data_IF_370877954294
#
_entry.id   IF_370877954294
#
_cell.length_a   1.000
_cell.length_b   1.000
_cell.length_c   1.000
_cell.angle_alpha   90.00
_cell.angle_beta   90.00
_cell.angle_gamma   90.00
#
_symmetry.space_group_name_H-M   'P 1'
#
loop_
_entity.id
_entity.type
_entity.pdbx_description
1 polymer ?
#
# COMPACT_ATOMS: atom_id res chain seq x y z
N UNK A 1 24.21 -0.19 27.78
CA UNK A 1 24.39 -1.11 26.78
C UNK A 1 24.34 -0.53 25.49
N UNK A 2 25.26 -0.36 24.64
CA UNK A 2 25.38 0.00 23.22
C UNK A 2 25.31 -1.11 22.12
N UNK A 3 24.16 -0.99 21.85
CA UNK A 3 24.43 -2.41 20.98
C UNK A 3 24.60 -1.67 19.88
N UNK A 4 25.59 -2.76 19.43
CA UNK A 4 26.44 -2.68 17.97
C UNK A 4 25.68 -3.65 16.96
N UNK A 5 24.62 -2.93 16.60
CA UNK A 5 24.26 -3.24 15.30
C UNK A 5 25.33 -3.87 14.30
N UNK A 6 25.23 -4.96 13.96
CA UNK A 6 25.91 -5.91 12.89
C UNK A 6 26.10 -4.95 11.79
N UNK A 7 27.24 -5.35 11.40
CA UNK A 7 27.74 -4.28 10.28
C UNK A 7 27.13 -4.99 8.73
N UNK A 8 26.13 -5.87 8.94
CA UNK A 8 25.02 -6.45 7.82
C UNK A 8 23.75 -5.30 7.47
N UNK A 9 24.18 -4.11 7.83
CA UNK A 9 22.72 -2.97 7.55
C UNK A 9 23.09 -2.30 6.36
N UNK A 10 23.67 -2.37 5.39
CA UNK A 10 24.29 -1.75 4.40
C UNK A 10 23.88 -2.69 2.64
N UNK A 11 22.91 -4.05 3.15
CA UNK A 11 22.59 -4.11 1.73
C UNK A 11 21.31 -4.20 2.00
N UNK A 12 20.21 -3.41 1.21
CA UNK A 12 19.32 -3.26 0.69
C UNK A 12 18.37 -4.37 0.15
N UNK A 13 17.16 -4.80 0.67
CA UNK A 13 16.37 -6.59 -0.17
C UNK A 13 15.83 -5.02 -1.28
N UNK A 14 16.22 -5.42 -2.46
CA UNK A 14 14.94 -4.58 -3.96
C UNK A 14 13.88 -5.54 -3.90
N UNK A 15 13.07 -4.83 -4.13
CA UNK A 15 11.99 -6.06 -4.69
C UNK A 15 11.51 -5.27 -6.35
N UNK A 16 10.86 -6.68 -6.62
CA UNK A 16 10.76 -7.09 -7.59
C UNK A 16 10.39 -5.58 -8.74
N UNK A 17 9.28 -4.78 -8.01
CA UNK A 17 8.34 -3.58 -8.23
C UNK A 17 8.66 -2.59 -7.25
N UNK A 18 8.77 -1.35 -8.17
CA UNK A 18 8.49 -0.06 -7.22
C UNK A 18 7.28 0.04 -6.61
N UNK A 19 7.01 0.77 -5.98
CA UNK A 19 5.59 0.66 -5.09
C UNK A 19 5.48 2.14 -5.26
N UNK A 20 4.24 2.49 -5.28
CA UNK A 20 3.92 3.78 -4.39
C UNK A 20 2.84 3.69 -3.44
N UNK A 21 2.73 4.26 -2.02
CA UNK A 21 1.35 4.56 -0.99
C UNK A 21 0.80 5.88 -1.62
N UNK A 22 -0.81 5.46 -1.47
CA UNK A 22 -1.45 6.48 -1.61
C UNK A 22 -2.53 6.49 -0.46
N UNK A 23 -2.54 7.50 -0.09
CA UNK A 23 -3.58 7.71 1.06
C UNK A 23 -4.32 8.89 0.30
N UNK A 24 -6.03 8.05 0.97
CA UNK A 24 -7.24 8.94 0.48
C UNK A 24 -7.60 9.87 1.25
N UNK A 25 -7.45 11.08 1.96
CA UNK A 25 -8.38 12.13 2.72
C UNK A 25 -9.16 11.87 2.57
N UNK A 26 -10.39 11.33 3.89
CA UNK A 26 -11.87 11.88 4.10
C UNK A 26 -11.86 13.24 4.07
N UNK A 27 -12.26 13.64 2.58
CA UNK A 27 -13.12 15.47 2.72
C UNK A 27 -14.46 15.14 2.12
N UNK A 28 -15.68 15.72 2.73
CA UNK A 28 -16.73 15.50 1.85
C UNK A 28 -17.13 16.65 0.95
N UNK A 29 -16.09 17.75 0.84
CA UNK A 29 -16.22 18.81 0.29
C UNK A 29 -15.86 18.73 -1.23
N UNK A 30 -14.96 18.06 -1.18
CA UNK A 30 -13.91 17.73 -2.73
C UNK A 30 -14.54 16.60 -3.19
N UNK A 31 -13.61 16.56 -4.71
CA UNK A 31 -14.11 15.42 -5.31
C UNK A 31 -13.11 14.56 -4.77
N UNK A 32 -13.53 12.92 -5.58
CA UNK A 32 -12.82 11.89 -4.67
C UNK A 32 -11.15 12.16 -5.27
N UNK A 33 -11.00 12.42 -6.42
CA UNK A 33 -9.88 12.03 -7.19
C UNK A 33 -8.94 13.57 -6.61
N UNK A 34 -9.30 14.27 -5.98
CA UNK A 34 -8.47 15.70 -5.39
C UNK A 34 -8.77 15.19 -3.56
N UNK A 35 -8.77 13.95 -3.50
CA UNK A 35 -8.93 13.41 -2.03
C UNK A 35 -7.23 12.80 -2.14
N UNK A 36 -7.48 12.13 -3.38
CA UNK A 36 -6.30 11.10 -3.22
C UNK A 36 -4.91 11.76 -3.41
N UNK A 37 -3.57 11.51 -2.75
CA UNK A 37 -2.35 12.02 -2.48
C UNK A 37 -1.48 10.52 -2.54
N UNK A 38 -0.72 10.95 -3.02
CA UNK A 38 0.96 9.66 -3.44
C UNK A 38 1.16 10.43 -2.01
N UNK A 39 1.94 9.39 -1.13
CA UNK A 39 2.66 8.94 -0.12
C UNK A 39 3.75 9.23 0.10
N UNK A 40 4.50 8.13 -0.63
CA UNK A 40 6.02 7.78 -0.65
C UNK A 40 5.93 6.86 -1.66
N UNK A 41 7.01 6.86 -2.25
CA UNK A 41 7.68 6.05 -3.49
C UNK A 41 8.65 4.85 -2.43
N UNK A 42 8.36 3.48 -2.85
CA UNK A 42 9.60 2.73 -2.57
C UNK A 42 10.35 1.26 -3.43
N UNK A 43 11.44 0.78 -3.13
CA UNK A 43 11.72 -0.39 -4.16
C UNK A 43 12.11 -1.34 -3.27
N UNK A 44 12.59 -1.36 -2.21
CA UNK A 44 13.47 -2.08 -1.17
C UNK A 44 12.44 -2.56 0.07
N UNK A 45 12.77 -3.79 0.65
CA UNK A 45 11.57 -4.17 1.68
C UNK A 45 12.49 -2.83 3.11
N UNK A 46 13.37 -2.88 2.98
CA UNK A 46 13.96 -1.69 4.46
C UNK A 46 12.87 -0.21 3.97
N UNK A 47 12.76 0.12 2.85
CA UNK A 47 12.49 1.43 2.87
C UNK A 47 10.78 1.21 2.92
N UNK A 48 10.19 0.37 2.83
CA UNK A 48 8.95 -0.38 3.01
C UNK A 48 8.50 -0.34 4.55
N UNK A 49 9.20 -0.88 5.30
CA UNK A 49 9.41 -1.02 6.55
C UNK A 49 9.85 0.23 7.52
N UNK A 50 10.68 1.13 6.74
CA UNK A 50 10.56 2.48 7.24
C UNK A 50 9.57 3.12 7.32
N UNK A 51 8.65 3.06 6.12
CA UNK A 51 7.75 4.01 5.73
C UNK A 51 6.68 2.97 6.68
N UNK A 52 5.92 2.15 6.55
CA UNK A 52 5.17 1.77 7.68
C UNK A 52 5.46 2.29 8.94
N UNK A 53 6.49 1.66 9.67
CA UNK A 53 6.30 2.36 11.06
C UNK A 53 6.69 4.24 10.86
N UNK A 54 6.52 5.42 10.10
CA UNK A 54 6.55 6.44 10.25
C UNK A 54 5.02 6.63 9.80
N UNK A 55 4.09 6.09 9.07
CA UNK A 55 2.51 6.47 8.64
C UNK A 55 1.78 5.97 9.99
N UNK A 56 0.61 7.16 9.83
CA UNK A 56 -0.42 6.31 10.73
C UNK A 56 -0.73 4.99 10.69
N UNK A 57 -1.08 4.45 12.08
CA UNK A 57 -1.49 3.21 11.56
C UNK A 57 -2.97 3.16 11.13
N UNK A 58 -3.54 2.29 10.82
CA UNK A 58 -5.16 2.50 9.86
C UNK A 58 -5.93 2.78 11.06
N UNK A 59 -5.90 1.84 12.26
CA UNK A 59 -6.90 2.09 13.44
C UNK A 59 -6.50 3.83 14.08
N UNK A 60 -6.20 4.26 13.66
CA UNK A 60 -5.49 5.63 14.27
C UNK A 60 -6.11 6.85 13.31
N UNK A 61 -6.75 6.56 11.81
CA UNK A 61 -6.73 6.92 11.02
C UNK A 61 -8.07 7.33 10.72
N UNK A 62 -8.63 8.49 10.34
CA UNK A 62 -9.76 9.79 10.16
C UNK A 62 -10.95 8.45 9.64
N UNK A 63 -12.15 8.25 10.08
CA UNK A 63 -12.91 7.33 9.33
C UNK A 63 -13.23 7.80 7.75
N UNK A 64 -13.40 6.84 7.04
CA UNK A 64 -13.91 6.89 5.78
C UNK A 64 -12.64 7.59 4.60
N UNK A 65 -10.96 7.36 5.23
CA UNK A 65 -10.01 7.59 5.01
C UNK A 65 -9.25 6.04 4.63
N UNK A 66 -8.41 6.14 3.47
CA UNK A 66 -7.99 4.90 3.05
C UNK A 66 -6.56 4.65 2.78
N UNK A 67 -5.93 3.71 2.38
CA UNK A 67 -4.57 3.22 2.74
C UNK A 67 -4.67 2.51 1.42
N UNK A 68 -3.71 3.12 -0.04
CA UNK A 68 -3.71 2.05 -1.12
C UNK A 68 -2.03 1.59 -1.57
N UNK A 69 -1.67 0.63 -1.53
CA UNK A 69 -0.27 0.39 -2.32
C UNK A 69 -0.40 -0.13 -3.66
N UNK A 70 -0.04 0.47 -4.56
CA UNK A 70 0.23 0.01 -5.92
C UNK A 70 1.53 -0.27 -6.84
N UNK A 71 1.55 -0.86 -7.44
CA UNK A 71 2.83 -0.54 -9.06
C UNK A 71 3.12 0.77 -8.98
N UNK A 72 4.63 1.36 -9.16
CA UNK A 72 4.55 2.26 -9.97
C UNK A 72 3.83 2.77 -11.29
N UNK A 73 3.31 3.90 -11.69
CA UNK A 73 2.81 4.31 -12.55
C UNK A 73 1.20 3.61 -12.84
N UNK A 74 0.65 3.17 -11.74
CA UNK A 74 -0.68 2.69 -11.86
C UNK A 74 -1.52 3.92 -10.36
N UNK A 75 -2.39 4.07 -11.30
CA UNK A 75 -3.04 4.93 -10.51
C UNK A 75 -4.26 4.02 -9.39
N UNK A 76 -4.44 4.33 -8.00
CA UNK A 76 -5.56 3.79 -7.26
C UNK A 76 -7.25 3.84 -8.44
N UNK A 77 -7.49 3.78 -9.07
CA UNK A 77 -8.35 4.65 -10.03
C UNK A 77 -9.21 3.37 -10.82
N UNK A 78 -10.48 3.35 -11.34
CA UNK A 78 -11.00 2.57 -11.66
C UNK A 78 -10.51 2.35 -13.37
N UNK A 79 -10.48 3.89 -13.63
CA UNK A 79 -10.40 4.74 -15.03
C UNK A 79 -8.98 3.94 -15.76
N UNK A 80 -7.90 3.40 -14.41
CA UNK A 80 -6.92 3.65 -15.31
C UNK A 80 -6.61 2.17 -16.07
N UNK A 81 -6.10 2.11 -17.21
CA UNK A 81 -6.20 0.78 -18.20
C UNK A 81 -5.77 -0.53 -17.51
N UNK A 82 -4.84 0.13 -16.28
CA UNK A 82 -4.37 -1.27 -15.99
C UNK A 82 -5.30 -1.66 -15.12
N UNK A 83 -6.23 -1.14 -14.77
CA UNK A 83 -7.22 -2.08 -13.52
C UNK A 83 -8.84 -1.91 -14.19
N UNK A 84 -9.00 -1.16 -15.27
CA UNK A 84 -10.40 -1.63 -15.84
C UNK A 84 -10.55 -3.10 -16.37
N UNK A 85 -9.69 -3.89 -16.42
CA UNK A 85 -10.05 -5.53 -16.65
C UNK A 85 -9.64 -6.06 -15.41
N UNK A 86 -9.31 -5.66 -14.45
CA UNK A 86 -8.94 -5.97 -13.10
C UNK A 86 -10.48 -6.77 -12.04
N UNK A 87 -9.59 -6.83 -11.37
CA UNK A 87 -10.62 -7.47 -9.55
C UNK A 87 -9.11 -6.82 -8.95
N UNK A 88 -10.23 -6.34 -8.09
CA UNK A 88 -9.32 -6.33 -6.50
C UNK A 88 -8.95 -7.61 -5.64
N UNK A 89 -7.92 -7.81 -4.97
CA UNK A 89 -8.05 -9.44 -3.82
C UNK A 89 -7.63 -8.60 -2.24
N UNK A 90 -8.69 -9.18 -1.68
CA UNK A 90 -8.89 -8.59 -0.14
C UNK A 90 -8.20 -9.80 1.07
N UNK A 91 -7.34 -9.39 1.41
CA UNK A 91 -6.09 -10.04 2.43
C UNK A 91 -5.39 -9.42 3.07
N UNK A 92 -5.76 -9.40 4.24
CA UNK A 92 -4.61 -8.52 5.33
C UNK A 92 -3.66 -9.49 5.42
N UNK A 93 -2.57 -9.01 4.37
CA UNK A 93 -1.01 -9.24 4.97
C UNK A 93 -0.53 -8.46 3.72
N UNK A 94 -0.01 -6.93 4.46
CA UNK A 94 0.64 -6.30 3.37
C UNK A 94 2.79 -7.06 2.75
N UNK A 95 2.83 -7.83 3.67
CA UNK A 95 3.65 -8.94 3.76
C UNK A 95 4.01 -9.83 2.88
N UNK A 96 2.23 -10.51 2.74
CA UNK A 96 2.25 -11.54 1.24
C UNK A 96 1.79 -10.73 -0.37
N UNK A 97 2.03 -9.50 0.03
CA UNK A 97 1.72 -9.22 -1.44
C UNK A 97 3.09 -8.65 -1.77
N UNK A 98 3.82 -7.56 -1.15
CA UNK A 98 4.97 -7.22 -1.30
C UNK A 98 6.25 -8.67 -1.11
N UNK A 99 6.17 -9.92 -0.51
CA UNK A 99 6.57 -10.84 -0.35
C UNK A 99 6.39 -12.05 -1.78
N UNK A 100 5.64 -11.18 -2.77
CA UNK A 100 5.00 -12.10 -3.63
C UNK A 100 4.53 -13.87 -3.58
N UNK A 101 4.03 -13.81 -2.68
CA UNK A 101 3.30 -14.80 -2.21
C UNK A 101 2.23 -15.70 -2.87
N UNK A 102 2.13 -15.09 -4.32
CA UNK A 102 1.14 -15.62 -4.56
C UNK A 102 1.34 -16.51 -6.20
N UNK A 103 2.69 -17.13 -6.36
CA UNK A 103 3.38 -18.03 -6.70
C UNK A 103 2.68 -17.86 -8.60
N UNK A 104 2.26 -18.16 -9.04
CA UNK A 104 1.88 -18.14 -11.00
C UNK A 104 0.68 -17.04 -11.00
N UNK A 105 0.31 -16.89 -10.04
CA UNK A 105 -0.97 -15.52 -9.95
C UNK A 105 -0.79 -14.31 -9.66
N UNK A 106 0.80 -14.01 -9.27
CA UNK A 106 1.61 -12.72 -9.19
C UNK A 106 1.64 -11.61 -9.98
N UNK A 107 1.81 -11.99 -11.27
CA UNK A 107 2.00 -11.30 -12.61
C UNK A 107 0.01 -10.40 -12.13
N UNK A 108 -0.67 -11.14 -12.10
CA UNK A 108 -2.34 -10.54 -11.97
C UNK A 108 -2.48 -9.61 -10.71
N UNK A 109 -1.76 -9.55 -9.61
CA UNK A 109 -1.91 -8.48 -8.47
C UNK A 109 -1.28 -7.02 -8.59
N UNK A 110 -2.38 -6.33 -8.69
CA UNK A 110 -2.20 -4.68 -8.98
C UNK A 110 -1.96 -4.18 -7.71
N UNK A 111 -2.35 -4.45 -7.03
CA UNK A 111 -2.22 -3.90 -5.53
C UNK A 111 -3.76 -4.30 -4.35
N UNK A 112 -3.10 -3.55 -2.72
CA UNK A 112 -4.13 -3.70 -2.11
C UNK A 112 -4.74 -2.64 -1.67
N UNK A 113 -5.61 -2.86 -0.89
CA UNK A 113 -6.43 -1.31 0.17
C UNK A 113 -7.38 -1.89 1.15
N UNK A 114 -6.88 -0.74 2.16
CA UNK A 114 -7.32 -0.88 3.03
C UNK A 114 -8.58 0.21 3.75
N UNK A 115 -9.66 -0.28 3.64
CA UNK A 115 -10.92 0.58 4.10
C UNK A 115 -11.19 0.75 5.36
N UNK A 116 -11.23 1.76 5.95
CA UNK A 116 -11.99 1.62 7.79
C UNK A 116 -13.24 2.45 7.86
N UNK A 117 -13.91 1.75 7.87
CA UNK A 117 -16.13 1.87 7.89
C UNK A 117 -16.73 1.72 9.46
N UNK A 118 -17.24 2.59 9.60
CA UNK A 118 -18.15 2.51 11.20
C UNK A 118 -18.98 1.48 11.30
N UNK A 119 -19.13 0.04 10.45
CA UNK A 119 -19.45 -0.82 10.82
C UNK A 119 -18.63 -2.46 10.85
N UNK A 120 -17.37 -1.63 11.17
CA UNK A 120 -16.27 -3.17 10.62
C UNK A 120 -15.92 -2.44 9.54
N UNK A 121 -14.55 -3.27 9.27
CA UNK A 121 -13.11 -2.63 8.69
C UNK A 121 -13.46 -3.82 7.50
N UNK A 122 -13.93 -2.93 6.70
CA UNK A 122 -14.02 -3.57 5.12
C UNK A 122 -13.25 -3.56 4.32
N UNK A 123 -11.70 -4.66 4.75
CA UNK A 123 -11.05 -5.33 3.66
C UNK A 123 -11.86 -5.67 2.14
N UNK A 124 -11.85 -5.11 1.19
CA UNK A 124 -12.39 -5.52 -0.01
C UNK A 124 -11.56 -6.10 -0.83
N UNK A 125 -11.54 -7.21 -1.83
CA UNK A 125 -10.45 -7.55 -2.68
C UNK A 125 -10.22 -6.58 -3.64
#
# INVERSE_FOLDING_TARGET
>A
MVTVIPEQTLIRHPLQYQWVLWYLKADRNKEWHECLMQVAFFGTIEDFWALYNMIQQPSAMNWGSDYYLFKEGVKPMWEDENNVKGGRWLIVLLMAIIGEQFEDYGDHVCGAAVNIRQRGDKVAP
#
